data_IF_825803082186
#
_entry.id   IF_825803082186
#
_cell.length_a   1.000
_cell.length_b   1.000
_cell.length_c   1.000
_cell.angle_alpha   90.00
_cell.angle_beta   90.00
_cell.angle_gamma   90.00
#
_symmetry.space_group_name_H-M   'P 1'
#
loop_
_entity.id
_entity.type
_entity.pdbx_description
1 polymer ?
#
# COMPACT_ATOMS: atom_id res chain seq x y z
N UNK A 1 6.92 -14.68 16.36
CA UNK A 1 6.30 -13.47 15.12
C UNK A 1 7.42 -13.63 13.79
N UNK A 2 6.82 -13.01 12.98
CA UNK A 2 7.89 -12.51 11.89
C UNK A 2 8.44 -11.61 12.12
N UNK A 3 9.58 -11.76 12.14
CA UNK A 3 10.88 -10.68 11.90
C UNK A 3 10.74 -9.39 10.21
N UNK A 4 10.09 -8.48 11.23
CA UNK A 4 10.02 -7.63 9.27
C UNK A 4 10.95 -7.13 9.41
N UNK A 5 11.59 -6.31 7.84
CA UNK A 5 12.35 -5.52 7.79
C UNK A 5 12.62 -3.92 8.74
N UNK A 6 11.59 -3.29 8.69
CA UNK A 6 11.45 -2.04 9.54
C UNK A 6 11.62 -2.56 11.26
N UNK A 7 11.59 -3.48 11.71
CA UNK A 7 11.66 -4.42 13.36
C UNK A 7 12.99 -4.21 13.71
N UNK A 8 14.27 -4.07 13.02
CA UNK A 8 15.78 -4.42 12.83
C UNK A 8 16.56 -3.20 12.94
N UNK A 9 17.47 -3.27 13.72
CA UNK A 9 17.99 -2.13 14.51
C UNK A 9 18.63 -0.82 12.83
N UNK A 10 18.73 -2.13 12.16
CA UNK A 10 19.81 -1.80 10.87
C UNK A 10 19.14 -1.18 9.63
N UNK A 11 17.71 -1.32 9.80
CA UNK A 11 17.00 -1.25 8.59
C UNK A 11 17.09 0.64 7.99
N UNK A 12 17.56 1.45 8.41
CA UNK A 12 18.28 2.63 7.89
C UNK A 12 19.42 2.18 6.99
N UNK A 13 20.11 1.44 7.49
CA UNK A 13 21.61 1.04 7.18
C UNK A 13 20.92 0.34 5.78
N UNK A 14 20.09 -0.50 5.40
CA UNK A 14 19.29 -1.13 4.78
C UNK A 14 18.93 0.26 3.62
N UNK A 15 18.03 0.93 3.97
CA UNK A 15 17.37 1.99 2.83
C UNK A 15 18.32 2.54 2.71
N UNK A 16 19.47 2.89 2.66
CA UNK A 16 20.64 4.11 2.85
C UNK A 16 21.56 3.26 1.49
N UNK A 17 21.73 1.50 2.11
CA UNK A 17 22.38 0.82 0.85
C UNK A 17 21.48 0.73 -0.85
N UNK A 18 19.87 0.47 -0.43
CA UNK A 18 19.34 0.62 -1.65
C UNK A 18 19.08 1.33 -2.43
N UNK A 19 18.99 2.91 -1.71
CA UNK A 19 18.72 3.90 -1.87
C UNK A 19 20.05 4.01 -3.08
N UNK A 20 21.10 4.18 -2.65
CA UNK A 20 22.43 4.25 -3.33
C UNK A 20 22.46 3.70 -4.64
N UNK A 21 22.35 2.27 -4.39
CA UNK A 21 22.35 1.19 -5.57
C UNK A 21 21.66 1.72 -6.67
N UNK A 22 20.45 2.54 -6.30
CA UNK A 22 19.34 2.77 -7.04
C UNK A 22 19.36 4.25 -7.58
N UNK A 23 20.32 5.12 -7.29
CA UNK A 23 20.39 6.39 -7.26
C UNK A 23 18.95 7.25 -6.55
N UNK A 24 18.44 7.04 -5.80
CA UNK A 24 17.56 7.28 -5.39
C UNK A 24 17.48 8.04 -3.78
N UNK A 25 16.75 8.69 -3.39
CA UNK A 25 16.55 8.90 -1.65
C UNK A 25 15.98 8.28 -1.19
N UNK A 26 16.62 7.94 0.31
CA UNK A 26 16.56 6.79 0.80
C UNK A 26 15.18 7.08 1.48
N UNK A 27 14.11 8.00 1.07
CA UNK A 27 13.03 8.18 1.47
C UNK A 27 11.50 7.11 0.46
N UNK A 28 12.30 7.34 -0.72
CA UNK A 28 11.43 6.57 -1.55
C UNK A 28 11.71 4.69 -1.44
N UNK A 29 12.96 5.11 -1.08
CA UNK A 29 12.82 3.26 -0.49
C UNK A 29 12.03 2.74 0.50
N UNK A 30 12.19 3.61 1.60
CA UNK A 30 11.13 3.31 2.51
C UNK A 30 10.20 3.37 2.30
N UNK A 31 9.33 4.09 1.58
CA UNK A 31 7.85 4.53 0.68
C UNK A 31 7.57 3.03 0.27
N UNK A 32 7.88 2.88 -0.68
CA UNK A 32 8.25 1.27 -1.48
C UNK A 32 8.35 0.40 -0.76
N UNK A 33 9.48 0.42 0.46
CA UNK A 33 9.09 -1.07 1.68
C UNK A 33 7.57 -0.50 2.06
N UNK A 34 7.22 0.34 2.69
CA UNK A 34 5.73 0.15 3.73
C UNK A 34 4.32 0.38 2.35
N UNK A 35 4.52 0.53 1.41
CA UNK A 35 3.75 0.24 0.20
C UNK A 35 3.38 -1.09 0.05
N UNK A 36 4.67 -2.38 0.06
CA UNK A 36 4.63 -3.32 -0.36
C UNK A 36 3.95 -4.27 1.41
N UNK A 37 4.10 -3.78 2.63
CA UNK A 37 3.72 -4.02 3.74
C UNK A 37 2.41 -4.04 3.76
N UNK A 38 1.88 -2.52 3.68
CA UNK A 38 0.97 -2.19 3.88
C UNK A 38 -0.15 -3.27 2.89
N UNK A 39 0.40 -3.88 1.79
CA UNK A 39 -0.13 -4.81 1.28
C UNK A 39 -0.42 -6.07 1.32
N UNK A 40 1.01 -6.30 1.93
CA UNK A 40 0.70 -7.98 2.58
C UNK A 40 -0.32 -7.53 4.08
N UNK A 41 -0.11 -6.79 4.77
CA UNK A 41 -1.17 -6.66 5.93
C UNK A 41 -2.17 -6.70 5.40
N UNK A 42 -2.90 -6.11 4.52
CA UNK A 42 -4.23 -5.82 4.24
C UNK A 42 -5.01 -7.11 3.86
N UNK A 43 -3.49 -8.37 2.92
CA UNK A 43 -3.83 -9.64 2.51
C UNK A 43 -3.73 -10.76 3.73
N UNK A 44 -2.77 -10.41 4.62
CA UNK A 44 -2.90 -11.06 6.09
C UNK A 44 -3.73 -11.12 7.17
N UNK A 45 -5.10 -9.70 7.04
CA UNK A 45 -5.93 -9.90 7.61
C UNK A 45 -6.94 -10.19 6.54
N UNK A 46 -7.22 -10.59 5.67
CA UNK A 46 -7.89 -11.72 4.92
C UNK A 46 -9.03 -10.80 3.88
N UNK A 47 -8.67 -9.63 3.75
CA UNK A 47 -8.99 -8.73 2.47
C UNK A 47 -8.39 -8.72 1.22
N UNK A 48 -9.61 -9.46 0.58
CA UNK A 48 -9.41 -9.26 -0.86
C UNK A 48 -9.59 -8.19 -1.60
N UNK A 49 -8.63 -7.91 -2.52
CA UNK A 49 -7.88 -6.54 -3.12
C UNK A 49 -7.56 -6.44 -4.29
N UNK A 50 -7.51 -5.62 -5.41
CA UNK A 50 -7.14 -5.93 -6.54
C UNK A 50 -6.31 -4.39 -6.68
N UNK A 51 -4.86 -4.62 -7.05
CA UNK A 51 -4.58 -2.82 -7.87
C UNK A 51 -4.79 -2.47 -8.89
N UNK A 52 -4.49 -1.20 -9.06
CA UNK A 52 -5.17 -0.20 -9.72
C UNK A 52 -3.68 0.88 -10.06
N UNK A 53 -4.01 0.99 -11.41
CA UNK A 53 -3.10 2.68 -11.39
C UNK A 53 -1.23 2.43 -11.79
N UNK A 54 -0.94 3.44 -10.63
CA UNK A 54 1.10 3.31 -11.17
C UNK A 54 1.47 2.09 -10.57
N UNK A 55 1.16 1.82 -9.13
CA UNK A 55 1.46 0.62 -8.18
C UNK A 55 1.36 -0.97 -9.28
N UNK A 56 0.24 -0.91 -9.97
CA UNK A 56 0.18 -1.99 -10.73
C UNK A 56 0.84 -2.22 -11.56
N UNK A 57 1.30 -0.93 -12.25
CA UNK A 57 1.97 -1.14 -13.76
C UNK A 57 3.54 -0.93 -13.57
N UNK A 58 3.63 -0.38 -12.51
CA UNK A 58 5.18 -0.31 -12.22
C UNK A 58 5.41 -1.43 -11.15
N UNK A 59 4.96 -2.24 -10.41
CA UNK A 59 5.71 -3.10 -9.89
C UNK A 59 5.22 -4.82 -10.00
N UNK A 60 3.67 -4.55 -10.38
CA UNK A 60 3.18 -6.23 -11.30
C UNK A 60 3.64 -6.21 -12.74
N UNK A 61 3.63 -5.19 -13.65
CA UNK A 61 3.74 -5.34 -15.02
C UNK A 61 5.03 -5.30 -15.36
N UNK A 62 5.84 -3.97 -14.78
CA UNK A 62 7.04 -3.46 -15.14
C UNK A 62 7.14 -2.58 -16.32
N UNK A 63 5.82 -2.05 -16.48
CA UNK A 63 5.82 -1.27 -17.76
C UNK A 63 5.84 -0.17 -17.29
N UNK A 64 6.05 0.51 -16.70
CA UNK A 64 6.47 1.88 -16.22
C UNK A 64 7.78 2.17 -14.97
N UNK A 65 8.97 3.21 -14.69
CA UNK A 65 9.73 2.69 -14.24
C UNK A 65 9.69 4.34 -13.10
N UNK A 66 8.48 5.06 -13.19
CA UNK A 66 8.49 5.83 -12.04
C UNK A 66 7.70 5.50 -10.55
N UNK A 67 8.27 6.03 -9.68
CA UNK A 67 7.48 5.91 -8.09
C UNK A 67 6.20 6.42 -8.42
N UNK A 68 5.60 5.47 -7.64
CA UNK A 68 4.25 6.13 -7.14
C UNK A 68 4.29 5.82 -5.87
N UNK A 69 3.54 6.88 -5.19
CA UNK A 69 3.61 6.85 -3.67
C UNK A 69 2.55 6.29 -2.94
N UNK A 70 1.42 6.72 -3.79
CA UNK A 70 -0.26 6.63 -3.69
C UNK A 70 -0.48 4.99 -3.99
N UNK A 71 -1.23 4.49 -3.32
CA UNK A 71 -1.97 2.84 -3.51
C UNK A 71 -3.21 3.07 -4.27
N UNK A 72 -3.52 3.10 -5.57
CA UNK A 72 -4.73 2.94 -6.14
C UNK A 72 -5.50 1.72 -5.92
N UNK A 73 -6.01 1.28 -5.12
CA UNK A 73 -6.69 -0.38 -4.77
C UNK A 73 -8.48 -0.62 -5.09
N UNK A 74 -8.87 -1.30 -5.03
CA UNK A 74 -10.16 -1.85 -4.90
C UNK A 74 -10.29 -3.12 -4.26
N UNK A 75 -10.42 -2.99 -2.96
CA UNK A 75 -10.98 -3.78 -2.53
C UNK A 75 -12.61 -4.37 -1.98
N UNK A 76 -12.32 -5.79 -1.85
CA UNK A 76 -14.21 -6.30 -2.09
C UNK A 76 -14.65 -6.01 -0.97
N UNK A 77 -16.23 -5.98 -1.11
CA UNK A 77 -17.50 -5.24 0.05
C UNK A 77 -16.88 -6.60 1.23
N UNK A 78 -17.20 -5.93 2.64
CA UNK A 78 -16.93 -6.38 3.94
C UNK A 78 -18.52 -7.71 4.11
N UNK A 79 -18.39 -8.43 4.42
CA UNK A 79 -19.02 -9.20 5.06
C UNK A 79 -20.40 -8.42 6.27
N UNK A 80 -21.46 -8.66 5.14
CA UNK A 80 -22.87 -8.10 5.54
C UNK A 80 -23.21 -6.53 5.33
N UNK A 81 -22.22 -5.62 4.58
CA UNK A 81 -22.20 -4.65 3.56
C UNK A 81 -22.89 -4.46 2.50
N UNK A 82 -24.13 -3.78 2.31
CA UNK A 82 -24.67 -3.43 0.97
C UNK A 82 -24.22 -2.21 -0.14
N UNK A 83 -22.95 -2.17 -0.23
CA UNK A 83 -22.43 -1.41 -0.94
C UNK A 83 -22.78 -0.91 -2.17
N UNK A 84 -23.56 -0.03 -2.83
CA UNK A 84 -24.12 0.45 -3.91
C UNK A 84 -23.47 1.19 -4.73
N UNK A 85 -22.39 0.13 -5.72
CA UNK A 85 -21.25 0.57 -6.59
C UNK A 85 -21.76 1.15 -8.51
N UNK A 86 -22.87 0.31 -8.36
CA UNK A 86 -23.40 0.74 -10.10
C UNK A 86 -23.73 1.90 -10.70
N UNK A 87 -23.07 2.66 -11.87
CA UNK A 87 -23.21 3.83 -12.19
C UNK A 87 -24.63 4.76 -12.38
N UNK A 88 -25.69 4.10 -11.79
CA UNK A 88 -26.76 4.97 -11.78
C UNK A 88 -27.31 4.51 -10.42
N UNK A 89 -26.19 4.32 -9.37
CA UNK A 89 -26.73 4.00 -7.89
C UNK A 89 -26.35 5.43 -7.24
N UNK A 90 -26.60 6.75 -7.80
CA UNK A 90 -26.44 7.86 -7.27
C UNK A 90 -27.48 8.51 -6.04
N UNK A 91 -28.58 7.80 -5.56
CA UNK A 91 -29.13 8.63 -4.42
C UNK A 91 -28.65 8.57 -3.12
N UNK A 92 -28.68 9.40 -2.34
CA UNK A 92 -28.52 10.09 -1.38
C UNK A 92 -27.89 8.38 -0.28
N UNK A 93 -29.10 7.47 -0.08
CA UNK A 93 -28.93 6.35 0.48
C UNK A 93 -27.34 5.92 0.03
N UNK A 94 -27.67 5.30 -1.08
CA UNK A 94 -26.37 4.64 -2.09
C UNK A 94 -24.72 5.66 -1.74
N UNK A 95 -24.78 6.79 -1.74
CA UNK A 95 -23.42 7.87 -1.39
C UNK A 95 -22.88 7.04 0.00
N UNK A 96 -24.53 7.24 0.80
CA UNK A 96 -24.41 6.85 2.44
C UNK A 96 -23.71 5.53 2.55
N UNK A 97 -24.34 4.63 1.71
CA UNK A 97 -23.71 3.13 1.78
C UNK A 97 -22.03 2.92 1.86
N UNK A 98 -21.52 3.80 0.85
CA UNK A 98 -20.34 3.74 -0.09
C UNK A 98 -19.34 4.32 0.94
N UNK A 99 -19.73 5.77 1.58
CA UNK A 99 -19.04 6.16 2.91
C UNK A 99 -19.30 5.48 3.73
N UNK A 100 -20.15 4.59 4.75
CA UNK A 100 -20.10 3.85 5.76
C UNK A 100 -19.27 2.50 5.41
N UNK A 101 -18.83 2.55 4.27
CA UNK A 101 -18.04 1.24 4.06
C UNK A 101 -16.74 1.73 4.12
N UNK A 102 -16.20 2.69 3.75
CA UNK A 102 -14.76 3.29 3.53
C UNK A 102 -14.30 3.75 5.15
N UNK A 103 -15.48 4.04 6.18
CA UNK A 103 -15.18 4.52 7.27
C UNK A 103 -15.05 3.21 8.11
N UNK A 104 -15.88 1.57 7.86
CA UNK A 104 -15.46 0.55 8.74
C UNK A 104 -13.94 0.21 8.04
N UNK A 105 -13.88 -0.31 6.63
CA UNK A 105 -12.57 -0.30 5.82
C UNK A 105 -11.29 0.46 7.20
N UNK A 106 -11.47 2.22 7.18
CA UNK A 106 -10.79 2.42 8.06
C UNK A 106 -10.38 2.04 9.60
N UNK A 107 -11.93 1.59 9.78
CA UNK A 107 -11.75 1.22 11.11
C UNK A 107 -10.95 -0.17 11.91
N UNK A 108 -11.65 -1.02 10.29
CA UNK A 108 -10.78 -2.64 10.61
C UNK A 108 -9.38 -2.56 10.41
N UNK A 109 -8.64 -1.53 9.53
CA UNK A 109 -7.42 -2.11 8.89
C UNK A 109 -6.95 -1.79 10.04
N UNK A 110 -6.48 -2.92 10.74
CA UNK A 110 -5.09 -2.87 11.82
C UNK A 110 -3.65 -3.74 11.01
N UNK A 111 -2.65 -2.94 10.79
CA UNK A 111 -1.63 -3.81 10.27
C UNK A 111 -0.16 -3.43 11.59
N UNK A 112 0.28 -4.26 11.69
CA UNK A 112 1.54 -3.84 12.50
C UNK A 112 2.51 -3.21 11.81
N UNK A 113 3.28 -2.04 12.66
CA UNK A 113 3.99 -1.56 12.66
C UNK A 113 3.50 -0.03 12.02
N UNK A 114 1.98 -0.28 11.53
CA UNK A 114 1.49 1.20 11.47
C UNK A 114 1.24 1.58 12.50
N UNK A 115 1.17 3.30 12.82
CA UNK A 115 0.91 3.70 14.23
C UNK A 115 -0.52 4.46 14.30
N UNK A 116 -1.19 4.54 12.64
CA UNK A 116 -2.62 5.27 12.97
C UNK A 116 -2.60 4.79 11.39
N UNK A 117 -4.35 4.82 11.38
CA UNK A 117 -5.37 4.66 10.26
C UNK A 117 -6.47 5.83 9.82
N UNK A 118 -6.44 6.23 9.15
CA UNK A 118 -7.79 7.11 9.64
C UNK A 118 -8.09 7.67 7.70
N UNK A 119 -9.43 7.99 7.33
CA UNK A 119 -10.05 8.64 6.77
C UNK A 119 -9.34 9.74 6.31
N UNK A 120 -9.10 9.94 4.93
CA UNK A 120 -8.48 11.19 4.30
C UNK A 120 -9.56 11.95 3.40
N UNK A 121 -10.40 12.50 3.94
CA UNK A 121 -10.98 12.72 3.33
C UNK A 121 -11.26 14.18 1.82
N UNK A 122 -9.90 14.52 2.15
CA UNK A 122 -9.37 15.47 0.85
C UNK A 122 -9.83 14.33 -0.31
N UNK A 123 -9.65 13.09 -0.49
CA UNK A 123 -10.17 12.02 -1.60
C UNK A 123 -11.25 11.56 -1.85
N UNK A 124 -12.22 12.27 -0.74
CA UNK A 124 -13.70 11.93 -1.25
C UNK A 124 -14.00 12.27 -2.30
N UNK A 125 -14.80 12.22 -3.26
CA UNK A 125 -15.29 13.05 -4.45
C UNK A 125 -17.11 12.93 -3.89
N UNK A 126 -17.86 13.75 -4.37
CA UNK A 126 -19.20 14.15 -3.65
C UNK A 126 -20.39 12.96 -3.97
N UNK A 127 -19.85 12.08 -4.84
CA UNK A 127 -20.21 10.84 -4.92
C UNK A 127 -20.18 9.79 -3.87
N UNK A 128 -19.00 9.73 -3.02
CA UNK A 128 -18.51 9.14 -2.65
C UNK A 128 -17.65 6.99 -3.89
N UNK A 129 -17.78 7.94 -4.65
CA UNK A 129 -17.45 6.96 -5.70
C UNK A 129 -15.41 6.63 -5.84
N UNK A 130 -15.10 7.27 -5.09
CA UNK A 130 -13.40 7.08 -4.71
C UNK A 130 -13.47 7.81 -3.29
N UNK A 131 -12.31 7.34 -2.18
CA UNK A 131 -12.10 7.85 -0.61
C UNK A 131 -10.79 7.82 -0.69
N UNK A 132 -10.23 8.51 0.21
CA UNK A 132 -8.77 7.94 0.77
C UNK A 132 -8.72 7.24 2.23
N UNK A 133 -7.94 6.72 2.81
CA UNK A 133 -7.37 6.39 3.73
C UNK A 133 -5.84 6.03 4.12
N UNK A 134 -5.28 6.90 4.95
CA UNK A 134 -4.17 7.03 5.02
C UNK A 134 -3.50 6.13 6.55
N UNK A 135 -2.65 5.51 5.99
CA UNK A 135 -1.93 5.13 7.03
C UNK A 135 -0.23 5.66 7.26
N UNK A 136 -0.46 5.48 8.45
CA UNK A 136 0.40 7.02 9.46
C UNK A 136 1.45 5.75 10.17
N UNK A 137 3.21 5.40 9.56
CA UNK A 137 4.39 4.79 10.07
C UNK A 137 5.01 5.88 10.38
N UNK A 138 6.06 5.40 11.50
CA UNK A 138 7.07 6.83 11.79
C UNK A 138 8.39 6.22 11.14
N UNK A 139 8.84 7.35 10.61
CA UNK A 139 9.94 7.31 9.73
C UNK A 139 11.14 6.86 10.07
N UNK A 140 12.06 6.17 8.95
CA UNK A 140 13.42 5.68 10.04
C UNK A 140 14.36 6.83 9.17
N UNK A 141 13.98 7.82 7.77
CA UNK A 141 15.08 8.43 7.69
C UNK A 141 14.61 9.61 7.51
N UNK A 142 15.04 10.54 6.90
CA UNK A 142 14.64 12.41 7.07
C UNK A 142 13.76 12.60 5.66
N UNK A 143 13.03 13.45 5.85
CA UNK A 143 11.68 14.00 5.25
C UNK A 143 12.43 14.52 4.03
N UNK A 144 11.53 14.22 3.11
CA UNK A 144 11.74 15.08 1.50
C UNK A 144 10.64 15.97 0.85
N UNK A 145 11.26 17.26 0.90
CA UNK A 145 9.91 17.82 0.57
C UNK A 145 9.64 17.62 -1.06
N UNK A 146 8.07 17.66 -0.52
CA UNK A 146 7.10 17.08 -1.89
C UNK A 146 6.72 15.47 -1.47
N UNK A 147 7.53 14.83 -0.78
CA UNK A 147 6.77 13.31 -0.62
C UNK A 147 5.43 13.50 0.67
N UNK A 148 4.78 13.34 0.58
CA UNK A 148 3.82 13.06 1.74
C UNK A 148 4.47 12.28 2.37
N UNK A 149 3.29 12.26 3.97
CA UNK A 149 3.51 11.37 5.27
C UNK A 149 2.41 10.31 4.90
N UNK A 150 2.91 8.86 5.60
CA UNK A 150 2.29 7.82 5.46
C UNK A 150 1.94 7.40 3.76
N UNK A 151 1.10 6.22 3.98
CA UNK A 151 0.51 5.42 2.66
C UNK A 151 -0.43 6.12 2.36
N UNK A 152 -1.06 6.08 1.06
CA UNK A 152 -2.81 6.35 0.87
C UNK A 152 -3.25 4.87 0.31
N UNK A 153 -4.16 4.92 0.70
CA UNK A 153 -4.93 4.12 -0.17
C UNK A 153 -5.69 5.22 -1.18
N UNK A 154 -6.00 5.13 -2.24
CA UNK A 154 -6.91 5.48 -3.19
C UNK A 154 -7.98 4.59 -3.46
N UNK A 155 -9.08 4.60 -2.83
CA UNK A 155 -10.07 3.66 -2.86
C UNK A 155 -10.90 3.92 -4.30
N UNK A 156 -11.35 2.90 -4.91
CA UNK A 156 -12.32 3.45 -5.83
C UNK A 156 -13.27 1.96 -6.39
N UNK A 157 -14.24 2.00 -7.17
CA UNK A 157 -15.08 0.80 -7.53
C UNK A 157 -14.91 0.79 -9.21
N UNK A 158 -14.19 1.22 -9.76
CA UNK A 158 -13.83 0.76 -11.15
C UNK A 158 -13.36 -0.67 -11.69
N UNK A 159 -14.10 -0.99 -12.50
CA UNK A 159 -13.82 -2.52 -13.30
C UNK A 159 -12.11 -2.74 -13.00
N UNK A 160 -11.76 -3.44 -12.65
CA UNK A 160 -10.44 -4.32 -13.26
C UNK A 160 -10.41 -5.63 -14.08
N UNK A 161 -10.68 -5.60 -14.49
CA UNK A 161 -10.97 -7.28 -15.02
C UNK A 161 -10.94 -6.93 -16.45
N UNK A 162 -10.00 -7.22 -17.50
CA UNK A 162 -9.20 -8.93 -16.90
C UNK A 162 -7.84 -8.38 -15.83
N UNK A 163 -8.36 -9.33 -14.77
CA UNK A 163 -6.94 -8.93 -14.08
C UNK A 163 -6.36 -10.57 -13.65
N UNK A 164 -5.08 -10.23 -13.40
CA UNK A 164 -4.46 -11.91 -12.54
C UNK A 164 -3.91 -11.10 -11.80
N UNK A 165 -3.70 -12.84 -10.83
CA UNK A 165 -2.56 -12.20 -9.68
C UNK A 165 -0.90 -12.48 -10.27
N UNK A 166 -0.40 -11.66 -9.33
CA UNK A 166 0.68 -11.21 -9.67
C UNK A 166 1.88 -11.22 -8.50
N UNK A 167 2.97 -11.66 -7.75
CA UNK A 167 3.65 -11.53 -6.86
C UNK A 167 4.17 -10.30 -6.82
N UNK A 168 4.53 -9.27 -6.17
CA UNK A 168 5.12 -8.30 -5.86
C UNK A 168 6.35 -7.85 -4.78
N UNK A 169 7.09 -7.02 -4.54
CA UNK A 169 8.12 -7.05 -3.56
C UNK A 169 8.81 -5.38 -3.13
N UNK A 170 8.80 -5.76 -2.27
CA UNK A 170 9.85 -4.33 -2.33
C UNK A 170 11.03 -4.52 -2.56
N UNK A 171 11.99 -3.12 -2.68
CA UNK A 171 13.38 -3.04 -3.22
C UNK A 171 14.28 -3.40 -2.13
N UNK A 172 13.87 -3.38 -0.66
CA UNK A 172 14.54 -3.99 0.65
C UNK A 172 14.34 -4.69 1.15
N UNK A 173 13.37 -5.37 0.61
CA UNK A 173 13.16 -7.04 0.55
C UNK A 173 13.96 -7.86 -0.48
N UNK A 174 13.75 -7.39 -1.73
CA UNK A 174 14.61 -8.34 -2.32
C UNK A 174 15.96 -8.02 -2.24
N UNK A 175 17.10 -7.07 -1.71
CA UNK A 175 18.30 -6.90 -1.74
C UNK A 175 18.31 -7.62 0.04
N UNK A 176 17.47 -7.73 0.50
CA UNK A 176 17.64 -7.96 1.94
C UNK A 176 17.42 -10.13 1.68
N UNK A 177 17.33 -10.79 0.82
CA UNK A 177 16.93 -11.91 0.04
C UNK A 177 18.37 -12.50 -0.42
N UNK A 178 18.40 -11.79 -0.96
CA UNK A 178 19.81 -11.79 -1.98
C UNK A 178 21.21 -12.09 -1.39
N UNK A 179 21.12 -11.01 -0.39
CA UNK A 179 21.97 -11.38 0.50
C UNK A 179 22.16 -12.32 1.52
N UNK A 180 21.35 -12.43 2.19
CA UNK A 180 20.56 -13.73 2.82
C UNK A 180 21.53 -15.21 1.79
N UNK A 181 20.86 -15.08 0.84
CA UNK A 181 21.45 -16.45 -0.22
C UNK A 181 22.83 -16.40 -0.46
N UNK A 182 23.43 -15.31 -0.48
CA UNK A 182 24.61 -15.38 -0.45
C UNK A 182 25.74 -15.59 0.85
N UNK A 183 25.42 -14.86 1.53
CA UNK A 183 25.49 -15.98 2.94
C UNK A 183 25.53 -17.63 3.44
N UNK A 184 24.56 -17.86 3.15
CA UNK A 184 24.19 -19.53 3.15
C UNK A 184 25.40 -20.63 2.12
N UNK A 185 26.07 -19.83 1.02
CA UNK A 185 26.53 -20.32 0.35
C UNK A 185 28.56 -20.27 0.65
N UNK A 186 28.55 -19.78 1.75
CA UNK A 186 30.50 -19.35 2.42
C UNK A 186 30.38 -20.70 3.50
N UNK A 187 29.74 -21.43 3.53
CA UNK A 187 29.85 -22.16 4.69
C UNK A 187 29.94 -24.04 4.54
N UNK A 188 31.39 -23.89 3.97
CA UNK A 188 31.86 -25.46 3.36
C UNK A 188 33.38 -25.53 3.19
#
# INVERSE_FOLDING_TARGET
>A
MPDFLHARRDFDQLLALVADERGLDPILVEKDYWIMHCLWGLQAQGFQFELKGGTSLSKGFGIIRRFSEDIDIRIESLDGMDVKTGRNQDNPAHVASRRAYYDELAARICILGIDSVARDTQFDDDKMRSAGIRLNYTPRVAALAGVKDGILLELGFDDTAPNRPVTISSWALDLARDGASMCSTTGL
#
